data_IF_863563239599
#
_entry.id   IF_863563239599
#
_cell.length_a   1.000
_cell.length_b   1.000
_cell.length_c   1.000
_cell.angle_alpha   90.00
_cell.angle_beta   90.00
_cell.angle_gamma   90.00
#
_symmetry.space_group_name_H-M   'P 1'
#
loop_
_entity.id
_entity.type
_entity.pdbx_description
1 polymer ?
#
# COMPACT_ATOMS: atom_id res chain seq x y z
N UNK A 1 66.91 -29.13 -41.53
CA UNK A 1 66.83 -27.80 -41.29
C UNK A 1 65.01 -27.35 -42.17
N UNK A 2 64.85 -26.44 -40.86
CA UNK A 2 63.39 -25.93 -40.69
C UNK A 2 63.10 -25.06 -42.13
N UNK A 3 61.89 -25.24 -42.60
CA UNK A 3 61.05 -24.11 -43.28
C UNK A 3 59.46 -24.56 -43.48
N UNK A 4 58.80 -24.46 -42.17
CA UNK A 4 57.35 -24.58 -42.22
C UNK A 4 56.93 -23.30 -42.18
N UNK A 5 57.09 -22.34 -43.44
CA UNK A 5 56.54 -21.20 -43.54
C UNK A 5 55.37 -20.72 -43.70
N UNK A 6 55.03 -20.52 -43.01
CA UNK A 6 53.35 -19.95 -43.44
C UNK A 6 51.84 -20.73 -43.23
N UNK A 7 51.64 -21.25 -42.30
CA UNK A 7 50.23 -21.57 -42.03
C UNK A 7 49.69 -21.13 -40.76
N UNK A 8 50.10 -20.29 -39.83
CA UNK A 8 49.44 -20.27 -38.37
C UNK A 8 49.58 -18.13 -38.62
N UNK A 9 48.84 -17.66 -39.01
CA UNK A 9 49.02 -16.32 -39.45
C UNK A 9 46.90 -16.17 -39.23
N UNK A 10 46.11 -16.98 -38.26
CA UNK A 10 44.22 -16.47 -37.96
C UNK A 10 44.51 -17.14 -37.08
N UNK A 11 44.87 -16.04 -35.48
CA UNK A 11 44.88 -16.19 -34.47
C UNK A 11 44.59 -14.76 -33.88
N UNK A 12 43.33 -14.34 -33.66
CA UNK A 12 43.69 -12.52 -33.46
C UNK A 12 44.48 -12.74 -31.73
N UNK A 13 45.25 -12.28 -31.40
CA UNK A 13 46.24 -11.21 -30.56
C UNK A 13 44.80 -10.38 -29.85
N UNK A 14 43.86 -11.08 -29.75
CA UNK A 14 42.57 -10.26 -28.91
C UNK A 14 42.20 -10.99 -27.71
N UNK A 15 43.07 -10.70 -26.56
CA UNK A 15 42.60 -11.17 -25.03
C UNK A 15 43.95 -10.84 -24.47
N UNK A 16 43.95 -9.73 -24.09
CA UNK A 16 44.59 -9.74 -22.48
C UNK A 16 44.73 -7.76 -21.75
N UNK A 17 43.67 -7.71 -21.14
CA UNK A 17 43.68 -6.67 -19.87
C UNK A 17 42.32 -6.53 -20.66
N UNK A 18 41.24 -6.52 -19.44
CA UNK A 18 40.32 -5.96 -18.65
C UNK A 18 40.53 -4.60 -18.26
N UNK A 19 40.50 -3.86 -18.76
CA UNK A 19 40.95 -2.33 -19.12
C UNK A 19 40.35 -1.48 -17.68
N UNK A 20 41.11 -1.17 -16.69
CA UNK A 20 41.14 -0.56 -15.23
C UNK A 20 39.48 0.28 -15.74
N UNK A 21 39.46 1.14 -17.10
CA UNK A 21 38.22 1.75 -16.98
C UNK A 21 36.95 1.17 -17.04
N UNK A 22 37.08 -0.16 -17.92
CA UNK A 22 36.13 -1.55 -17.98
C UNK A 22 35.44 -2.10 -16.64
N UNK A 23 36.62 -2.13 -15.98
CA UNK A 23 36.00 -2.47 -14.56
C UNK A 23 34.93 -1.21 -13.74
N UNK A 24 35.77 0.03 -13.56
CA UNK A 24 35.13 1.03 -13.37
C UNK A 24 33.97 1.21 -13.84
N UNK A 25 33.61 1.38 -15.20
CA UNK A 25 32.26 1.25 -15.66
C UNK A 25 31.33 -0.12 -15.36
N UNK A 26 31.55 -1.17 -15.63
CA UNK A 26 31.32 -2.33 -14.95
C UNK A 26 30.63 -1.79 -13.94
N UNK A 27 31.03 -2.00 -13.20
CA UNK A 27 30.94 -1.11 -11.36
C UNK A 27 29.91 -0.26 -10.92
N UNK A 28 30.07 1.15 -11.99
CA UNK A 28 28.91 2.06 -11.99
C UNK A 28 27.95 1.48 -12.45
N UNK A 29 27.73 1.16 -13.58
CA UNK A 29 26.25 0.72 -13.73
C UNK A 29 25.61 -0.77 -12.55
N UNK A 30 26.55 -1.68 -12.71
CA UNK A 30 26.05 -2.35 -11.33
C UNK A 30 25.26 -1.02 -10.13
N UNK A 31 26.12 -0.41 -9.51
CA UNK A 31 26.00 0.25 -8.88
C UNK A 31 24.58 1.32 -8.93
N UNK A 32 24.55 1.88 -10.29
CA UNK A 32 23.25 2.39 -11.04
C UNK A 32 21.69 1.39 -11.12
N UNK A 33 22.11 0.33 -10.88
CA UNK A 33 21.22 -0.95 -11.85
C UNK A 33 20.46 -1.31 -10.21
N UNK A 34 21.65 -1.08 -9.10
CA UNK A 34 20.99 -1.80 -7.90
C UNK A 34 20.12 -0.92 -7.36
N UNK A 35 20.64 0.66 -7.06
CA UNK A 35 20.15 1.74 -7.06
C UNK A 35 18.43 2.35 -7.73
N UNK A 36 18.73 2.04 -8.73
CA UNK A 36 17.34 1.80 -10.00
C UNK A 36 16.41 0.63 -9.30
N UNK A 37 16.62 -0.57 -8.77
CA UNK A 37 16.10 -1.54 -8.00
C UNK A 37 14.98 -0.93 -6.58
N UNK A 38 16.47 -0.51 -5.69
CA UNK A 38 15.92 0.24 -5.10
C UNK A 38 14.72 0.88 -4.77
N UNK A 39 14.46 1.99 -5.80
CA UNK A 39 13.37 3.22 -5.66
C UNK A 39 12.53 2.15 -6.43
N UNK A 40 12.33 1.38 -7.46
CA UNK A 40 11.47 0.71 -8.08
C UNK A 40 10.40 -0.01 -6.63
N UNK A 41 11.09 -1.12 -5.72
CA UNK A 41 10.73 -1.44 -4.84
C UNK A 41 10.33 -0.17 -3.71
N UNK A 42 10.91 0.54 -3.45
CA UNK A 42 10.66 1.84 -2.50
C UNK A 42 8.97 1.93 -3.42
N UNK A 43 8.94 2.72 -4.39
CA UNK A 43 8.14 3.45 -5.28
C UNK A 43 6.86 2.28 -5.09
N UNK A 44 7.01 0.89 -5.42
CA UNK A 44 5.86 0.22 -5.45
C UNK A 44 5.00 0.13 -4.14
N UNK A 45 5.86 -0.27 -3.44
CA UNK A 45 5.75 -0.07 -2.09
C UNK A 45 4.98 0.90 -1.23
N UNK A 46 4.93 2.26 -1.52
CA UNK A 46 4.43 3.68 -1.13
C UNK A 46 3.31 3.47 -2.23
N UNK A 47 3.00 3.11 -3.44
CA UNK A 47 1.90 2.87 -3.99
C UNK A 47 0.97 1.95 -3.50
N UNK A 48 1.27 0.95 -3.08
CA UNK A 48 0.56 -0.14 -2.21
C UNK A 48 -0.04 0.45 -1.16
N UNK A 49 0.64 1.16 -0.12
CA UNK A 49 0.26 1.37 0.90
C UNK A 49 -0.69 2.64 0.95
N UNK A 50 -0.55 3.46 -0.09
CA UNK A 50 -1.18 4.66 -0.52
C UNK A 50 -2.76 4.11 -0.95
N UNK A 51 -2.78 3.10 -1.68
CA UNK A 51 -4.07 2.36 -2.28
C UNK A 51 -4.67 2.13 -1.05
N UNK A 52 -3.98 0.91 -0.07
CA UNK A 52 -4.71 1.13 1.42
C UNK A 52 -5.61 1.71 1.88
N UNK A 53 -4.84 2.68 1.67
CA UNK A 53 -5.04 4.06 2.64
C UNK A 53 -6.42 4.83 2.39
N UNK A 54 -6.62 4.79 1.14
CA UNK A 54 -7.50 4.95 -0.07
C UNK A 54 -9.19 4.52 0.36
N UNK A 55 -8.72 2.96 0.05
CA UNK A 55 -9.71 1.72 0.14
C UNK A 55 -10.09 2.18 1.43
N UNK A 56 -9.35 1.81 2.71
CA UNK A 56 -9.42 2.61 4.03
C UNK A 56 -10.61 3.94 4.16
N UNK A 57 -9.99 4.85 3.70
CA UNK A 57 -10.87 5.70 3.88
C UNK A 57 -12.20 5.95 2.55
N UNK A 58 -11.76 5.51 1.78
CA UNK A 58 -13.38 5.40 1.34
C UNK A 58 -14.56 4.24 1.76
N UNK A 59 -14.20 3.50 1.76
CA UNK A 59 -14.88 2.25 2.75
C UNK A 59 -15.19 3.20 4.31
N UNK A 60 -14.61 3.65 4.63
CA UNK A 60 -14.92 4.07 6.24
C UNK A 60 -15.90 5.44 6.21
N UNK A 61 -15.49 6.53 5.00
CA UNK A 61 -16.84 7.70 4.75
C UNK A 61 -18.18 6.51 4.48
N UNK A 62 -18.11 5.77 3.56
CA UNK A 62 -19.16 4.57 3.27
C UNK A 62 -20.10 4.37 4.27
N UNK A 63 -19.28 4.27 5.54
CA UNK A 63 -20.06 3.57 6.46
C UNK A 63 -20.45 4.72 7.17
N UNK A 64 -20.20 5.58 7.93
CA UNK A 64 -20.40 6.90 7.69
C UNK A 64 -21.80 6.97 7.44
N UNK A 65 -22.04 7.29 5.88
CA UNK A 65 -23.14 7.66 5.08
C UNK A 65 -24.11 7.01 5.12
N UNK A 66 -23.70 5.70 5.37
CA UNK A 66 -24.74 4.55 5.86
C UNK A 66 -25.70 4.26 7.17
N UNK A 67 -24.88 4.60 8.22
CA UNK A 67 -25.25 5.19 9.68
C UNK A 67 -26.33 6.55 9.51
N UNK A 68 -25.86 7.37 8.48
CA UNK A 68 -27.07 8.60 8.68
C UNK A 68 -27.99 8.23 8.19
N UNK A 69 -27.92 6.84 6.52
CA UNK A 69 -29.02 6.97 6.18
C UNK A 69 -29.91 6.19 6.40
N UNK A 70 -29.76 5.38 7.05
CA UNK A 70 -30.67 3.83 8.02
C UNK A 70 -31.26 4.63 8.95
N UNK A 71 -30.69 5.21 10.04
CA UNK A 71 -31.58 5.71 11.21
C UNK A 71 -30.81 4.66 12.01
N UNK A 72 -29.71 4.19 12.57
CA UNK A 72 -28.70 4.07 13.56
C UNK A 72 -28.52 5.16 14.55
N UNK A 73 -28.83 4.87 15.58
CA UNK A 73 -28.74 5.74 16.87
C UNK A 73 -28.06 5.33 17.96
N UNK A 74 -27.34 4.29 18.09
CA UNK A 74 -26.45 3.92 19.03
C UNK A 74 -26.02 2.91 18.53
N UNK A 75 -24.93 2.24 19.17
CA UNK A 75 -24.30 0.74 18.75
C UNK A 75 -22.82 0.83 18.58
N UNK A 76 -22.41 -0.61 18.51
CA UNK A 76 -20.69 -0.77 18.41
C UNK A 76 -20.62 -2.08 17.56
N UNK A 77 -20.18 -2.09 16.43
CA UNK A 77 -20.11 -2.97 15.72
C UNK A 77 -18.65 -3.62 15.05
N UNK A 78 -18.59 -4.63 15.03
CA UNK A 78 -17.18 -5.28 15.04
C UNK A 78 -17.57 -6.00 13.37
N UNK A 79 -16.86 -5.52 12.64
CA UNK A 79 -16.89 -5.88 10.93
C UNK A 79 -15.61 -6.54 10.47
N UNK A 80 -15.93 -8.08 10.40
CA UNK A 80 -14.84 -8.97 9.94
C UNK A 80 -14.24 -8.82 8.74
N UNK A 81 -13.17 -9.46 8.74
CA UNK A 81 -13.14 -9.74 6.89
C UNK A 81 -13.69 -10.32 6.26
N UNK A 82 -14.79 -9.95 5.40
CA UNK A 82 -15.75 -10.63 4.22
C UNK A 82 -16.24 -10.42 4.77
N UNK A 83 -16.86 -9.50 5.87
CA UNK A 83 -18.22 -9.46 6.48
C UNK A 83 -18.83 -7.53 5.64
N UNK A 84 -20.03 -7.77 5.89
CA UNK A 84 -20.52 -6.33 5.36
C UNK A 84 -21.67 -5.71 6.00
N UNK A 85 -21.41 -4.04 6.71
CA UNK A 85 -22.62 -3.51 7.25
C UNK A 85 -23.45 -2.51 6.06
N UNK A 86 -24.65 -3.11 6.59
CA UNK A 86 -25.55 -2.35 5.82
C UNK A 86 -25.20 -2.76 4.49
N UNK A 87 -24.72 -3.70 3.74
CA UNK A 87 -24.52 -4.10 2.21
C UNK A 87 -23.35 -3.58 1.83
N UNK A 88 -22.49 -2.75 2.74
CA UNK A 88 -21.01 -1.91 2.37
C UNK A 88 -20.03 -2.76 2.65
N UNK A 89 -19.57 -4.16 2.01
CA UNK A 89 -18.21 -4.53 2.28
C UNK A 89 -16.78 -4.56 2.38
N UNK A 90 -16.38 -4.80 3.73
CA UNK A 90 -14.85 -4.47 4.10
C UNK A 90 -13.68 -4.74 2.23
N UNK A 91 -12.90 -3.50 2.23
CA UNK A 91 -12.29 -4.28 1.27
C UNK A 91 -11.13 -5.36 2.06
N UNK A 92 -10.73 -5.71 1.40
CA UNK A 92 -9.90 -7.27 1.39
C UNK A 92 -8.85 -6.72 2.48
N UNK A 93 -8.27 -7.75 3.19
CA UNK A 93 -7.82 -7.84 4.59
C UNK A 93 -8.20 -6.71 5.40
N UNK A 94 -9.33 -5.79 5.47
CA UNK A 94 -9.31 -4.89 6.27
C UNK A 94 -10.62 -5.59 7.30
N UNK A 95 -10.37 -4.81 8.40
CA UNK A 95 -11.37 -5.35 9.54
C UNK A 95 -11.65 -3.78 10.34
N UNK A 96 -12.90 -3.81 10.73
CA UNK A 96 -13.22 -2.07 10.76
C UNK A 96 -14.09 -2.33 12.45
N UNK A 97 -14.00 -1.51 13.36
CA UNK A 97 -14.72 -1.13 14.24
C UNK A 97 -15.55 -0.07 13.73
N UNK A 98 -17.33 -0.16 14.01
CA UNK A 98 -17.71 1.18 14.01
C UNK A 98 -18.63 1.61 15.35
N UNK A 99 -18.41 2.75 16.03
CA UNK A 99 -19.48 2.80 16.99
C UNK A 99 -20.11 4.43 16.90
N UNK A 100 -21.27 4.13 17.43
CA UNK A 100 -22.44 5.31 17.14
C UNK A 100 -22.66 5.80 18.63
N UNK A 101 -22.24 6.88 18.86
CA UNK A 101 -22.74 7.25 20.18
C UNK A 101 -23.48 8.60 20.57
N UNK A 102 -24.84 8.46 20.93
CA UNK A 102 -25.72 9.97 20.81
C UNK A 102 -24.85 10.77 21.90
N UNK A 103 -24.62 12.27 21.55
CA UNK A 103 -24.03 12.97 22.60
C UNK A 103 -24.93 13.81 23.42
N UNK A 104 -24.53 13.10 24.74
CA UNK A 104 -25.30 13.40 26.00
C UNK A 104 -25.85 14.85 26.37
N UNK A 105 -25.50 15.73 25.31
CA UNK A 105 -26.09 17.38 25.51
C UNK A 105 -26.91 17.73 24.56
N UNK A 106 -26.94 16.68 23.80
CA UNK A 106 -27.99 16.55 22.65
C UNK A 106 -28.65 16.03 21.89
N UNK A 107 -30.14 16.09 21.86
CA UNK A 107 -30.63 14.43 21.89
C UNK A 107 -30.77 14.04 20.15
N UNK A 108 -30.24 15.02 19.68
CA UNK A 108 -30.25 14.95 17.85
C UNK A 108 -28.96 14.91 17.20
N UNK A 109 -27.82 15.00 17.97
CA UNK A 109 -26.57 15.16 17.59
C UNK A 109 -25.73 13.79 18.35
N UNK A 110 -25.50 12.51 17.18
CA UNK A 110 -24.31 11.62 17.31
C UNK A 110 -22.77 11.84 16.39
N UNK A 111 -22.44 10.93 17.41
CA UNK A 111 -20.77 10.66 16.91
C UNK A 111 -20.90 9.19 16.83
N UNK A 112 -20.27 9.45 15.38
CA UNK A 112 -19.47 8.42 14.77
C UNK A 112 -18.16 8.05 14.38
N UNK A 113 -17.76 6.46 15.03
CA UNK A 113 -16.66 6.65 14.85
C UNK A 113 -16.22 5.08 13.75
N UNK A 114 -14.90 5.48 13.04
CA UNK A 114 -14.92 4.46 12.53
C UNK A 114 -13.12 4.10 12.34
N UNK A 115 -13.08 2.89 13.01
CA UNK A 115 -11.59 2.38 12.92
C UNK A 115 -11.61 1.31 11.46
N UNK A 116 -10.57 1.40 11.21
CA UNK A 116 -10.35 0.69 10.32
C UNK A 116 -8.76 0.14 10.00
N UNK A 117 -8.54 -1.25 10.32
CA UNK A 117 -7.84 -1.66 10.17
C UNK A 117 -7.21 -2.78 9.19
N UNK A 118 -5.52 -2.98 8.98
CA UNK A 118 -5.27 -3.78 8.20
C UNK A 118 -3.39 -4.22 8.49
N UNK A 119 -2.97 -5.33 8.06
CA UNK A 119 -1.86 -5.65 8.26
C UNK A 119 -0.99 -5.19 6.80
N UNK A 120 0.16 -4.83 6.95
CA UNK A 120 0.97 -4.04 6.05
C UNK A 120 2.67 -4.73 6.18
N UNK A 121 3.20 -5.78 5.61
CA UNK A 121 4.35 -6.16 5.77
C UNK A 121 4.30 -6.64 7.40
N UNK A 122 3.58 -7.33 7.73
CA UNK A 122 3.23 -7.74 9.49
C UNK A 122 2.94 -6.48 10.19
N UNK A 123 3.54 -5.25 9.96
CA UNK A 123 3.11 -4.17 10.84
C UNK A 123 1.65 -3.98 10.65
N UNK A 124 1.07 -3.72 11.88
CA UNK A 124 -0.45 -3.62 12.06
C UNK A 124 -0.33 -2.05 11.80
N UNK A 125 -1.79 -1.50 10.69
CA UNK A 125 -2.19 -0.71 10.67
C UNK A 125 -3.70 -0.18 11.12
N UNK A 126 -3.73 1.37 10.91
CA UNK A 126 -4.84 1.68 11.10
C UNK A 126 -5.38 3.25 10.88
N UNK A 127 -6.63 3.12 10.36
CA UNK A 127 -6.80 4.73 10.04
C UNK A 127 -8.24 4.61 11.13
N UNK A 128 -8.45 5.79 11.84
CA UNK A 128 -9.18 6.39 12.08
C UNK A 128 -10.15 7.50 11.38
N UNK A 129 -11.30 7.93 11.41
CA UNK A 129 -12.38 8.19 10.83
C UNK A 129 -13.32 9.01 11.85
N UNK A 130 -13.75 9.87 12.27
CA UNK A 130 -14.72 10.04 12.84
C UNK A 130 -15.73 11.39 12.17
N UNK A 131 -17.13 11.44 12.39
CA UNK A 131 -18.27 12.75 12.08
C UNK A 131 -19.19 12.26 13.28
N UNK A 132 -19.48 13.78 13.27
CA UNK A 132 -20.76 14.16 14.04
C UNK A 132 -21.62 14.63 13.13
N UNK A 133 -22.73 13.88 13.68
CA UNK A 133 -23.91 14.30 12.41
C UNK A 133 -25.41 14.80 13.20
N UNK A 134 -26.10 15.46 12.60
CA UNK A 134 -27.69 15.98 12.97
C UNK A 134 -28.40 15.08 12.18
N UNK A 135 -29.66 14.64 13.23
CA UNK A 135 -30.92 14.11 12.65
C UNK A 135 -31.82 15.08 12.91
N UNK A 136 -32.89 14.86 11.49
CA UNK A 136 -33.77 16.22 11.92
C UNK A 136 -35.03 15.28 12.70
N UNK A 137 -36.25 15.97 13.33
CA UNK A 137 -36.87 15.21 13.75
C UNK A 137 -38.38 15.02 12.77
N UNK A 138 -38.31 13.23 12.83
CA UNK A 138 -39.40 12.92 11.57
C UNK A 138 -40.79 13.39 12.29
#
# INVERSE_FOLDING_TARGET
>A
MLKASKFFKLIPEDNKGTSLLEVLAALVIVVLILQLFHIILFSADQTRLSGHITSASYYAVSLIESVRAEGNDSGCYQIGVGDSFNGISAPAGMQTCLSITPLEESPLLFFIEVEVSWMDKGVPRQLEIASIFRREPM
#
